data_IF_626143474165
#
_entry.id   IF_626143474165
#
_cell.length_a   1.000
_cell.length_b   1.000
_cell.length_c   1.000
_cell.angle_alpha   90.00
_cell.angle_beta   90.00
_cell.angle_gamma   90.00
#
_symmetry.space_group_name_H-M   'P 1'
#
loop_
_entity.id
_entity.type
_entity.pdbx_description
1 polymer ?
#
# COMPACT_ATOMS: atom_id res chain seq x y z
N UNK A 1 -83.89 33.96 -31.60
CA UNK A 1 -84.33 32.34 -32.09
C UNK A 1 -83.26 31.22 -31.74
N UNK A 2 -83.47 30.57 -30.94
CA UNK A 2 -83.25 29.28 -30.49
C UNK A 2 -81.57 29.09 -30.19
N UNK A 3 -81.06 28.75 -28.84
CA UNK A 3 -81.39 27.93 -27.91
C UNK A 3 -80.35 26.51 -28.39
N UNK A 4 -79.06 25.87 -28.10
CA UNK A 4 -79.00 25.04 -27.13
C UNK A 4 -77.86 24.73 -26.55
N UNK A 5 -77.57 24.70 -25.52
CA UNK A 5 -76.68 24.52 -24.43
C UNK A 5 -76.30 22.77 -24.24
N UNK A 6 -74.77 22.59 -24.23
CA UNK A 6 -74.75 21.22 -23.97
C UNK A 6 -73.24 21.25 -23.09
N UNK A 7 -72.64 20.64 -21.75
CA UNK A 7 -71.82 21.03 -20.64
C UNK A 7 -71.21 19.80 -20.92
N UNK A 8 -69.71 19.98 -20.90
CA UNK A 8 -69.10 19.20 -20.29
C UNK A 8 -68.00 19.31 -19.83
N UNK A 9 -67.28 19.48 -18.10
CA UNK A 9 -66.25 18.98 -17.23
C UNK A 9 -65.28 19.50 -17.82
N UNK A 10 -64.21 20.44 -16.76
CA UNK A 10 -63.03 20.38 -16.03
C UNK A 10 -61.92 19.21 -16.41
N UNK A 11 -60.66 19.52 -16.32
CA UNK A 11 -59.74 19.09 -15.99
C UNK A 11 -57.89 20.20 -15.83
N UNK A 12 -57.81 20.70 -14.91
CA UNK A 12 -56.25 21.26 -14.59
C UNK A 12 -55.58 20.43 -14.27
N UNK A 13 -54.55 20.61 -14.55
CA UNK A 13 -53.21 19.69 -14.05
C UNK A 13 -51.97 20.79 -14.65
N UNK A 14 -51.58 21.30 -14.05
CA UNK A 14 -50.43 21.76 -13.81
C UNK A 14 -49.23 21.29 -14.15
N UNK A 15 -48.35 20.56 -14.95
CA UNK A 15 -47.31 19.42 -14.67
C UNK A 15 -45.85 20.60 -14.14
N UNK A 16 -45.64 20.83 -12.87
CA UNK A 16 -44.45 21.34 -12.22
C UNK A 16 -43.52 20.17 -12.70
N UNK A 17 -42.44 19.93 -13.38
CA UNK A 17 -41.33 19.43 -13.37
C UNK A 17 -40.03 19.71 -12.66
N UNK A 18 -40.45 18.98 -11.24
CA UNK A 18 -39.20 19.17 -10.36
C UNK A 18 -38.16 18.19 -11.22
N UNK A 19 -36.92 18.60 -11.46
CA UNK A 19 -35.63 18.37 -11.95
C UNK A 19 -35.00 18.13 -9.99
N UNK A 20 -35.45 16.71 -9.82
CA UNK A 20 -34.79 16.30 -8.59
C UNK A 20 -33.07 16.29 -9.32
N UNK A 21 -32.34 17.20 -9.38
CA UNK A 21 -30.53 16.47 -9.57
C UNK A 21 -30.30 15.78 -7.93
N UNK A 22 -30.51 14.45 -7.95
CA UNK A 22 -29.36 13.95 -6.78
C UNK A 22 -27.98 14.13 -7.21
N UNK A 23 -27.18 14.58 -6.89
CA UNK A 23 -25.53 15.03 -6.67
C UNK A 23 -25.38 13.41 -5.90
N UNK A 24 -24.64 13.29 -7.13
CA UNK A 24 -24.23 11.84 -6.65
C UNK A 24 -22.82 12.35 -5.76
N UNK A 25 -22.60 11.78 -4.76
CA UNK A 25 -21.43 12.85 -3.80
C UNK A 25 -20.30 11.95 -4.91
N UNK A 26 -19.59 12.48 -5.48
CA UNK A 26 -18.27 12.12 -5.54
C UNK A 26 -17.38 11.85 -4.51
N UNK A 27 -17.08 10.47 -4.23
CA UNK A 27 -16.37 10.41 -3.10
C UNK A 27 -15.08 10.66 -4.06
N UNK A 28 -14.71 11.74 -3.52
CA UNK A 28 -12.98 11.16 -3.79
C UNK A 28 -12.22 10.54 -3.31
N UNK A 29 -11.38 10.04 -4.34
CA UNK A 29 -10.44 8.48 -4.26
C UNK A 29 -9.87 9.58 -2.74
N UNK A 30 -10.15 9.02 -1.94
CA UNK A 30 -9.35 9.65 -0.80
C UNK A 30 -8.58 8.23 -0.78
N UNK A 31 -6.74 8.16 -0.89
CA UNK A 31 -6.05 7.79 -0.84
C UNK A 31 -6.08 6.64 0.63
N UNK A 32 -6.24 5.53 0.84
CA UNK A 32 -6.10 4.46 1.87
C UNK A 32 -5.18 5.10 2.98
N UNK A 33 -5.66 4.96 4.18
CA UNK A 33 -4.89 5.40 5.50
C UNK A 33 -4.28 4.20 5.78
N UNK A 34 -2.79 4.62 5.99
CA UNK A 34 -2.23 3.25 6.84
C UNK A 34 -1.50 3.78 7.61
N UNK A 35 -1.87 5.17 8.29
CA UNK A 35 -1.18 5.13 9.39
C UNK A 35 -1.92 4.30 10.50
N UNK A 36 -1.19 3.78 11.64
CA UNK A 36 -1.15 3.57 12.66
C UNK A 36 0.36 2.82 13.24
N UNK A 37 0.27 1.61 13.87
CA UNK A 37 1.77 0.77 14.53
C UNK A 37 0.90 -0.66 13.65
N UNK A 38 2.15 -1.25 13.50
CA UNK A 38 1.86 -2.31 12.61
C UNK A 38 3.01 -3.11 13.22
N UNK A 39 2.52 -4.85 13.51
CA UNK A 39 3.28 -5.62 13.72
C UNK A 39 3.27 -6.44 12.58
N UNK A 40 4.32 -7.56 12.58
CA UNK A 40 4.49 -8.33 11.30
C UNK A 40 3.74 -9.77 11.92
N UNK A 41 2.86 -10.57 11.37
CA UNK A 41 2.33 -11.89 11.59
C UNK A 41 3.14 -12.55 10.81
N UNK A 42 4.54 -13.23 11.71
CA UNK A 42 4.44 -14.21 10.88
C UNK A 42 4.28 -15.34 10.87
N UNK A 43 2.50 -16.14 10.89
CA UNK A 43 2.21 -17.18 10.96
C UNK A 43 1.01 -17.08 9.88
N UNK A 44 1.25 -15.60 9.02
CA UNK A 44 -0.03 -15.31 8.05
C UNK A 44 0.87 -14.88 6.90
N UNK A 45 2.70 -14.93 7.56
CA UNK A 45 3.19 -14.01 6.28
C UNK A 45 3.83 -15.26 5.82
N UNK A 46 4.71 -14.70 4.35
CA UNK A 46 5.46 -15.86 3.89
C UNK A 46 6.88 -15.66 4.46
N UNK A 47 7.96 -16.56 4.23
CA UNK A 47 9.39 -16.57 4.46
C UNK A 47 9.74 -15.79 3.51
N UNK A 48 10.62 -14.72 3.85
CA UNK A 48 12.04 -14.29 3.32
C UNK A 48 12.92 -14.69 2.93
N UNK A 49 13.20 -14.44 1.83
CA UNK A 49 14.72 -14.69 1.10
C UNK A 49 16.09 -14.83 1.74
N UNK A 50 16.20 -15.71 2.13
CA UNK A 50 17.65 -15.81 3.02
C UNK A 50 16.88 -16.32 4.47
N UNK A 51 15.78 -16.69 4.66
CA UNK A 51 15.18 -16.88 6.22
C UNK A 51 15.60 -18.75 5.52
N UNK A 52 15.37 -19.53 4.86
CA UNK A 52 15.36 -20.55 4.29
C UNK A 52 16.50 -21.65 3.86
N UNK A 53 17.56 -22.68 4.85
CA UNK A 53 18.35 -23.48 3.92
C UNK A 53 20.01 -22.94 2.87
N UNK A 54 20.62 -22.13 3.78
CA UNK A 54 21.68 -22.30 3.14
C UNK A 54 22.26 -24.03 3.29
N UNK A 55 22.43 -24.70 2.67
CA UNK A 55 22.86 -25.92 2.94
C UNK A 55 24.35 -25.28 3.93
N UNK A 56 24.80 -26.40 4.73
CA UNK A 56 25.76 -26.36 5.35
C UNK A 56 25.81 -26.14 6.96
N UNK A 57 26.01 -27.31 7.40
CA UNK A 57 25.81 -27.58 8.54
C UNK A 57 26.35 -26.26 9.68
N UNK A 58 25.76 -26.30 10.68
CA UNK A 58 26.17 -25.19 11.65
C UNK A 58 25.07 -24.48 12.42
N UNK A 59 24.39 -25.21 13.61
CA UNK A 59 23.89 -24.35 14.68
C UNK A 59 24.04 -22.98 15.00
N UNK A 60 22.87 -22.18 14.32
CA UNK A 60 22.89 -20.49 14.67
C UNK A 60 21.14 -20.43 13.86
N UNK A 61 20.31 -20.63 15.79
CA UNK A 61 19.24 -19.83 15.48
C UNK A 61 18.95 -18.80 14.91
N UNK A 62 17.68 -19.08 14.02
CA UNK A 62 17.19 -17.88 13.38
C UNK A 62 17.25 -16.98 13.92
N UNK A 63 17.75 -15.37 13.62
CA UNK A 63 17.63 -14.47 15.01
C UNK A 63 16.45 -13.81 15.07
N UNK A 64 15.82 -14.08 16.85
CA UNK A 64 14.16 -13.99 16.79
C UNK A 64 13.77 -12.36 15.90
N UNK A 65 15.17 -11.33 15.77
CA UNK A 65 15.03 -10.39 15.52
C UNK A 65 14.80 -10.19 14.22
N UNK A 66 14.98 -11.31 13.23
CA UNK A 66 14.25 -11.12 11.93
C UNK A 66 12.76 -11.28 12.07
N UNK A 67 11.88 -11.82 12.91
CA UNK A 67 10.69 -12.46 12.93
C UNK A 67 9.82 -11.19 13.74
N UNK A 68 10.79 -10.48 14.28
CA UNK A 68 10.03 -9.27 15.03
C UNK A 68 10.44 -7.89 14.12
N UNK A 69 9.20 -7.46 13.61
CA UNK A 69 9.24 -6.27 12.30
C UNK A 69 7.92 -5.75 12.80
N UNK A 70 8.26 -4.43 13.41
CA UNK A 70 7.15 -3.62 13.28
C UNK A 70 7.16 -2.60 12.69
N UNK A 71 6.15 -1.57 12.57
CA UNK A 71 6.39 -0.23 11.78
C UNK A 71 5.46 0.29 12.08
N UNK A 72 5.59 1.87 12.18
CA UNK A 72 4.64 3.29 12.69
C UNK A 72 5.07 3.92 11.38
N UNK A 73 3.26 3.62 10.77
CA UNK A 73 3.04 4.71 9.94
C UNK A 73 2.16 6.50 9.83
N UNK A 74 2.93 7.10 9.84
CA UNK A 74 2.00 8.44 10.32
C UNK A 74 1.77 8.96 8.73
N UNK A 75 0.64 9.55 8.37
CA UNK A 75 0.44 9.76 7.11
C UNK A 75 -0.29 11.26 7.40
N UNK A 76 0.30 12.40 6.93
CA UNK A 76 -0.26 13.84 6.51
C UNK A 76 -0.74 13.66 4.66
N UNK A 77 -2.23 13.91 4.63
CA UNK A 77 -2.46 14.29 3.56
C UNK A 77 -1.76 12.64 2.59
N UNK A 78 -1.04 13.31 1.46
CA UNK A 78 -0.34 11.93 0.90
C UNK A 78 1.29 12.27 0.54
N UNK A 79 1.26 12.29 2.20
CA UNK A 79 2.71 12.13 2.76
C UNK A 79 2.88 10.49 3.27
N UNK A 80 3.41 9.89 3.73
CA UNK A 80 3.31 9.06 4.33
C UNK A 80 4.99 8.96 5.40
N UNK A 81 5.24 8.83 6.37
CA UNK A 81 6.48 8.30 7.42
C UNK A 81 6.38 7.53 8.18
N UNK A 82 7.68 6.66 7.48
CA UNK A 82 7.62 5.16 7.91
C UNK A 82 8.76 5.18 8.98
N UNK A 83 8.49 4.55 10.57
CA UNK A 83 9.44 3.92 10.99
C UNK A 83 9.75 2.49 11.14
N UNK A 84 10.30 1.91 10.65
CA UNK A 84 10.49 0.62 10.73
C UNK A 84 11.47 -0.45 11.47
N UNK A 85 10.97 -1.17 12.54
CA UNK A 85 12.16 -1.86 13.18
C UNK A 85 12.68 -3.15 12.77
N UNK A 86 13.34 -3.59 12.83
CA UNK A 86 14.18 -5.24 12.58
C UNK A 86 13.97 -5.45 10.96
N UNK A 87 13.05 -6.69 11.03
CA UNK A 87 13.51 -7.16 9.42
C UNK A 87 14.97 -7.49 8.97
N UNK A 88 14.86 -8.15 7.52
CA UNK A 88 16.32 -8.83 6.89
C UNK A 88 17.33 -7.37 6.98
N UNK A 89 17.34 -6.31 6.82
CA UNK A 89 18.25 -4.96 6.62
C UNK A 89 18.78 -4.94 8.21
N UNK A 90 17.49 -5.59 9.05
CA UNK A 90 18.40 -5.06 11.14
C UNK A 90 18.37 -3.88 10.69
N UNK A 91 17.99 -3.30 12.57
CA UNK A 91 18.16 -1.47 12.88
C UNK A 91 16.72 -1.25 12.21
N UNK A 92 16.83 0.02 12.48
CA UNK A 92 15.58 0.64 12.41
C UNK A 92 16.11 1.50 10.94
N UNK A 93 14.78 1.86 10.20
CA UNK A 93 14.96 2.10 9.14
C UNK A 93 13.65 3.78 9.34
N UNK A 94 14.06 4.52 8.48
CA UNK A 94 13.18 5.53 8.80
C UNK A 94 13.26 5.93 6.66
N UNK A 95 11.70 5.91 6.74
CA UNK A 95 11.45 6.04 5.26
C UNK A 95 10.00 7.21 5.00
N UNK A 96 10.24 8.25 3.93
CA UNK A 96 9.37 8.85 3.86
C UNK A 96 8.76 8.84 2.14
N UNK A 97 7.59 8.44 2.00
CA UNK A 97 6.91 8.60 0.67
C UNK A 97 5.91 9.71 0.44
N UNK A 98 6.49 9.80 -1.05
CA UNK A 98 5.28 11.05 -1.19
C UNK A 98 4.66 10.46 -2.64
N UNK A 99 3.50 9.97 -2.77
CA UNK A 99 3.12 9.45 -3.69
C UNK A 99 2.68 10.34 -4.91
N UNK A 100 3.09 10.15 -6.18
CA UNK A 100 3.14 10.49 -7.41
C UNK A 100 3.95 11.61 -7.40
N UNK A 101 4.80 11.94 -6.88
CA UNK A 101 6.03 13.13 -6.79
C UNK A 101 6.49 12.64 -7.70
N UNK A 102 7.22 10.96 -8.57
CA UNK A 102 8.14 10.74 -8.96
C UNK A 102 9.18 10.01 -8.22
N UNK A 103 10.20 9.44 -8.91
CA UNK A 103 11.84 9.05 -7.92
C UNK A 103 12.03 10.15 -7.21
N UNK A 104 12.53 9.63 -5.96
CA UNK A 104 13.02 10.35 -5.17
C UNK A 104 14.66 9.47 -4.58
N UNK A 105 15.10 9.70 -3.84
CA UNK A 105 16.76 9.23 -3.63
C UNK A 105 16.64 9.18 -1.72
N UNK A 106 17.04 7.82 -1.04
CA UNK A 106 16.87 7.55 0.23
C UNK A 106 18.43 6.78 0.32
N UNK A 107 18.79 7.36 1.50
CA UNK A 107 19.59 6.51 2.25
C UNK A 107 19.43 5.64 2.85
N UNK A 108 19.67 4.02 2.73
CA UNK A 108 19.63 3.14 3.11
C UNK A 108 20.43 2.29 3.70
N UNK A 109 20.96 1.09 4.56
CA UNK A 109 21.81 0.75 5.27
C UNK A 109 23.00 0.09 4.36
N UNK A 110 22.71 -0.11 3.03
CA UNK A 110 23.74 -0.24 2.56
C UNK A 110 23.59 0.25 0.87
N UNK A 111 23.42 1.88 1.44
CA UNK A 111 23.98 2.32 0.01
C UNK A 111 22.27 3.63 -0.43
N UNK A 112 22.97 4.70 -1.06
CA UNK A 112 21.19 5.33 -1.93
C UNK A 112 20.52 4.10 -2.42
N UNK A 113 19.40 4.23 -2.60
CA UNK A 113 18.35 4.08 -3.05
C UNK A 113 17.25 4.81 -3.65
N UNK A 114 17.10 4.45 -5.10
CA UNK A 114 16.06 4.97 -5.70
C UNK A 114 14.45 4.63 -5.62
N UNK A 115 13.92 5.09 -5.06
CA UNK A 115 12.19 5.02 -4.71
C UNK A 115 11.14 5.59 -5.06
N UNK A 116 10.23 4.94 -5.63
CA UNK A 116 9.38 5.36 -6.40
C UNK A 116 8.09 5.31 -6.00
N UNK A 117 6.91 6.08 -5.35
CA UNK A 117 5.81 5.79 -5.08
C UNK A 117 4.51 6.12 -5.89
N UNK A 118 3.01 5.56 -5.57
CA UNK A 118 2.19 6.11 -6.43
C UNK A 118 0.59 5.38 -6.03
N UNK A 119 -0.28 5.63 -6.32
CA UNK A 119 -1.49 5.38 -5.77
C UNK A 119 -1.94 4.52 -7.42
N UNK A 120 -2.74 2.81 -7.20
CA UNK A 120 -3.50 2.49 -7.68
C UNK A 120 -4.80 1.99 -7.36
N UNK A 121 -5.75 3.02 -7.18
CA UNK A 121 -7.07 2.97 -6.43
C UNK A 121 -6.84 3.12 -5.28
N UNK A 122 -6.73 1.92 -4.50
CA UNK A 122 -6.83 1.83 -3.09
C UNK A 122 -5.75 1.11 -2.73
N UNK A 123 -5.06 0.78 -3.64
CA UNK A 123 -3.64 0.37 -2.85
C UNK A 123 -2.19 1.00 -3.44
N UNK A 124 -1.40 1.28 -2.66
CA UNK A 124 0.03 2.10 -2.61
C UNK A 124 0.81 0.72 -3.36
N UNK A 125 1.26 1.42 -4.29
CA UNK A 125 2.34 1.02 -5.32
C UNK A 125 4.14 1.34 -4.95
N UNK A 126 4.72 0.76 -4.13
CA UNK A 126 5.74 1.66 -4.17
C UNK A 126 7.44 0.45 -4.70
N UNK A 127 8.10 1.29 -6.04
CA UNK A 127 9.33 0.49 -6.33
C UNK A 127 10.70 0.96 -6.10
N UNK A 128 11.08 0.08 -5.47
CA UNK A 128 12.55 0.52 -4.64
C UNK A 128 13.66 0.05 -5.98
N UNK A 129 14.73 0.85 -6.33
CA UNK A 129 16.05 0.11 -6.46
C UNK A 129 17.60 0.48 -5.87
N UNK A 130 18.31 -0.17 -6.29
CA UNK A 130 19.20 -0.16 -5.09
C UNK A 130 20.89 -1.02 -5.73
N UNK A 131 21.49 -0.59 -6.09
CA UNK A 131 22.75 -0.86 -6.44
C UNK A 131 23.65 -1.08 -5.24
N UNK A 132 24.35 -2.39 -5.05
CA UNK A 132 25.03 -3.11 -3.38
C UNK A 132 26.48 -3.21 -4.16
N UNK A 133 26.97 -2.67 -4.13
CA UNK A 133 28.75 -3.71 -4.03
C UNK A 133 28.93 -4.52 -3.04
N UNK A 134 29.31 -5.63 -3.66
CA UNK A 134 29.48 -7.00 -2.85
C UNK A 134 31.38 -6.99 -3.31
N UNK A 135 32.29 -8.12 -2.46
CA UNK A 135 33.00 -8.80 -2.54
C UNK A 135 33.19 -9.33 -4.32
N UNK A 136 32.39 -9.48 -5.00
CA UNK A 136 31.93 -10.36 -6.34
C UNK A 136 31.49 -9.21 -7.28
N UNK A 137 32.18 -7.88 -6.90
CA UNK A 137 31.31 -7.12 -7.90
C UNK A 137 29.78 -6.30 -7.39
N UNK A 138 29.42 -5.49 -8.41
CA UNK A 138 28.40 -4.87 -7.77
C UNK A 138 26.94 -5.83 -8.41
N UNK A 139 25.64 -5.31 -7.95
CA UNK A 139 24.55 -6.27 -7.95
C UNK A 139 23.43 -4.96 -7.99
N UNK A 140 22.42 -5.37 -9.14
CA UNK A 140 21.34 -4.54 -8.84
C UNK A 140 20.24 -5.18 -8.06
N UNK A 141 19.42 -4.45 -6.80
CA UNK A 141 18.48 -5.08 -6.82
C UNK A 141 16.96 -4.48 -6.91
N UNK A 142 16.28 -4.61 -7.39
CA UNK A 142 15.10 -4.19 -7.57
C UNK A 142 14.06 -4.86 -6.61
N UNK A 143 13.16 -3.86 -5.87
CA UNK A 143 11.98 -4.40 -5.08
C UNK A 143 10.49 -3.77 -5.17
N UNK A 144 9.54 -4.43 -6.22
CA UNK A 144 7.86 -3.74 -5.98
C UNK A 144 7.26 -4.27 -4.69
N UNK A 145 6.76 -3.34 -4.11
CA UNK A 145 5.53 -3.64 -3.42
C UNK A 145 4.23 -3.33 -3.45
N UNK A 146 3.32 -3.78 -3.39
CA UNK A 146 1.69 -3.61 -3.30
C UNK A 146 0.91 -3.76 -1.49
N UNK A 147 1.08 -2.29 -1.11
CA UNK A 147 0.78 -2.22 -0.01
C UNK A 147 -1.20 -2.67 0.12
N UNK A 148 -1.82 -2.99 1.10
CA UNK A 148 -3.16 -3.28 0.87
C UNK A 148 -3.85 -2.92 2.09
N UNK A 149 -4.76 -2.57 3.04
CA UNK A 149 -5.62 -2.37 3.90
C UNK A 149 -6.91 -3.65 4.09
N UNK A 150 -6.80 -4.16 5.02
CA UNK A 150 -8.16 -5.17 4.93
C UNK A 150 -9.41 -3.98 5.27
N UNK A 151 -10.49 -4.33 5.01
CA UNK A 151 -11.68 -4.02 5.10
C UNK A 151 -12.13 -3.30 6.52
N UNK A 152 -11.43 -3.86 7.54
CA UNK A 152 -11.69 -3.31 8.71
C UNK A 152 -10.49 -2.80 9.46
N UNK A 153 -9.77 -2.35 8.72
CA UNK A 153 -8.56 -1.74 8.83
C UNK A 153 -7.52 -1.98 9.92
N UNK A 154 -7.89 -3.46 10.06
CA UNK A 154 -6.56 -4.21 10.85
C UNK A 154 -5.56 -4.66 10.25
N UNK A 155 -5.72 -4.76 8.98
CA UNK A 155 -4.32 -5.47 8.62
C UNK A 155 -3.52 -5.57 7.35
N UNK A 156 -3.11 -4.73 7.11
CA UNK A 156 -1.84 -4.56 6.41
C UNK A 156 -1.16 -5.55 5.18
N UNK A 157 -1.35 -5.46 4.27
CA UNK A 157 -0.65 -6.96 3.54
C UNK A 157 0.19 -5.62 2.68
N UNK A 158 1.67 -6.58 2.49
CA UNK A 158 2.45 -5.78 1.52
C UNK A 158 2.71 -7.11 0.55
N UNK A 159 2.40 -6.94 -0.52
CA UNK A 159 2.81 -8.03 -1.53
C UNK A 159 4.62 -7.21 -2.29
N UNK A 160 5.31 -8.59 -1.93
CA UNK A 160 6.54 -7.97 -2.23
C UNK A 160 6.85 -8.45 -3.48
N UNK A 161 7.35 -8.15 -4.85
CA UNK A 161 8.21 -8.85 -5.51
C UNK A 161 9.97 -8.45 -5.39
N UNK A 162 10.61 -9.14 -5.23
CA UNK A 162 11.94 -8.96 -5.04
C UNK A 162 13.02 -9.44 -6.55
N UNK A 163 13.76 -8.73 -7.49
CA UNK A 163 14.38 -9.20 -8.65
C UNK A 163 16.18 -8.97 -7.96
N UNK A 164 16.53 -10.37 -7.78
CA UNK A 164 17.92 -9.96 -7.48
C UNK A 164 18.96 -10.51 -8.95
N UNK A 165 20.22 -10.78 -8.95
CA UNK A 165 20.76 -11.35 -9.93
C UNK A 165 20.73 -13.27 -9.37
N UNK A 166 20.56 -13.21 -8.18
CA UNK A 166 20.28 -14.53 -7.69
C UNK A 166 18.87 -15.47 -7.68
N UNK A 167 18.03 -14.68 -8.67
CA UNK A 167 16.52 -15.32 -8.61
C UNK A 167 15.82 -14.37 -8.42
N UNK A 168 14.49 -14.25 -8.75
CA UNK A 168 13.14 -13.37 -8.45
C UNK A 168 12.26 -14.33 -7.10
N UNK A 169 12.05 -13.22 -6.24
CA UNK A 169 11.09 -14.15 -5.09
C UNK A 169 9.91 -12.72 -4.87
N UNK A 170 8.61 -13.87 -4.83
CA UNK A 170 7.15 -13.52 -4.00
C UNK A 170 6.98 -13.87 -2.81
N UNK A 171 6.76 -12.56 -2.42
CA UNK A 171 6.31 -12.86 -0.76
C UNK A 171 4.92 -11.70 -0.66
N UNK A 172 4.01 -12.41 0.37
CA UNK A 172 3.13 -11.82 1.05
C UNK A 172 3.32 -11.32 2.96
N UNK A 173 4.14 -10.12 3.43
CA UNK A 173 3.73 -9.49 3.86
C UNK A 173 2.66 -9.43 4.96
N UNK A 174 2.40 -9.82 5.85
CA UNK A 174 0.93 -9.49 6.98
C UNK A 174 1.10 -8.95 8.32
N UNK A 175 0.54 -7.87 7.89
CA UNK A 175 0.58 -7.20 9.53
C UNK A 175 0.00 -6.73 10.25
N UNK A 176 -0.15 -7.31 11.36
CA UNK A 176 -1.39 -7.06 12.46
C UNK A 176 -1.72 -5.71 12.72
N UNK A 177 -2.11 -4.71 13.46
CA UNK A 177 -2.23 -3.32 14.06
C UNK A 177 -2.33 -3.61 15.27
N UNK A 178 -1.55 -2.78 15.57
CA UNK A 178 -0.95 -2.68 17.39
C UNK A 178 -2.13 -2.21 18.21
#
# INVERSE_FOLDING_TARGET
>A
MQIIVKKLLLFLMTAAFVNLSLAVPVQEDAFTDFSGTWKLNPEKSDSMPGRGRRGGGGGGGESNQSREMTMVISQEDNVLSILREGGPQGGPMEMVLTPGKGPQEVSTPGGAATVEAWWEGRELVVEQSQERQTPRGSMTIEQQQTWSLSEDGNTLIQRVKLKTPRGDFDMNLVFDRQ
#
